data_IF_479432812654
#
_entry.id   IF_479432812654
#
_cell.length_a   1.000
_cell.length_b   1.000
_cell.length_c   1.000
_cell.angle_alpha   90.00
_cell.angle_beta   90.00
_cell.angle_gamma   90.00
#
_symmetry.space_group_name_H-M   'P 1'
#
loop_
_entity.id
_entity.type
_entity.pdbx_description
1 polymer ?
#
# COMPACT_ATOMS: atom_id res chain seq x y z
N UNK A 1 -10.94 5.07 -25.48
CA UNK A 1 -11.15 4.19 -24.57
C UNK A 1 -12.33 5.36 -23.19
N UNK A 2 -12.92 5.17 -22.66
CA UNK A 2 -13.25 5.99 -22.14
C UNK A 2 -12.65 6.39 -19.94
N UNK A 3 -11.36 6.27 -20.21
CA UNK A 3 -10.01 6.28 -19.46
C UNK A 3 -9.10 6.72 -20.01
N UNK A 4 -8.47 7.57 -19.19
CA UNK A 4 -6.78 8.33 -19.35
C UNK A 4 -6.34 8.59 -18.59
N UNK A 5 -4.69 7.72 -18.19
CA UNK A 5 -3.62 8.48 -17.51
C UNK A 5 -3.25 9.70 -17.57
N UNK A 6 -3.50 11.11 -16.87
CA UNK A 6 -3.09 12.05 -17.17
C UNK A 6 -0.95 11.87 -16.97
N UNK A 7 -0.52 12.80 -17.67
CA UNK A 7 0.90 12.76 -17.16
C UNK A 7 1.01 13.03 -15.74
N UNK A 8 2.32 12.18 -14.96
CA UNK A 8 2.11 12.23 -13.68
C UNK A 8 2.59 13.67 -13.13
N UNK A 9 2.24 13.76 -11.76
CA UNK A 9 2.77 15.26 -11.32
C UNK A 9 3.90 15.00 -9.82
N UNK A 10 4.83 14.95 -10.34
CA UNK A 10 6.11 14.40 -9.69
C UNK A 10 6.13 12.50 -9.23
N UNK A 11 5.53 12.52 -7.99
CA UNK A 11 5.11 10.95 -7.65
C UNK A 11 3.56 10.82 -7.96
N UNK A 12 2.87 11.62 -7.78
CA UNK A 12 1.63 11.08 -7.97
C UNK A 12 0.58 10.72 -9.31
N UNK A 13 0.32 9.75 -9.04
CA UNK A 13 -0.32 9.20 -10.61
C UNK A 13 -1.67 9.10 -10.92
N UNK A 14 -2.43 10.00 -12.16
CA UNK A 14 -3.88 10.39 -12.27
C UNK A 14 -4.36 9.50 -13.19
N UNK A 15 -5.35 8.40 -13.09
CA UNK A 15 -6.31 8.24 -13.54
C UNK A 15 -7.32 9.02 -13.70
N UNK A 16 -7.56 9.14 -14.69
CA UNK A 16 -9.37 9.38 -14.91
C UNK A 16 -10.72 8.79 -15.61
N UNK A 17 -11.36 9.05 -15.49
CA UNK A 17 -12.25 8.03 -16.09
C UNK A 17 -13.83 8.67 -16.23
N UNK A 18 -14.53 8.12 -17.66
CA UNK A 18 -15.68 8.81 -17.77
C UNK A 18 -16.48 8.14 -17.95
N UNK A 19 -18.08 8.08 -18.79
CA UNK A 19 -18.57 7.19 -19.23
C UNK A 19 -18.15 7.53 -20.81
N UNK A 20 -18.77 6.40 -21.56
CA UNK A 20 -18.81 6.42 -23.10
C UNK A 20 -20.22 7.31 -23.13
N UNK A 21 -19.90 8.17 -24.46
CA UNK A 21 -20.65 8.64 -24.97
C UNK A 21 -21.01 8.40 -26.68
N UNK A 22 -21.98 7.20 -27.31
CA UNK A 22 -22.27 7.05 -28.45
C UNK A 22 -22.71 8.18 -28.88
N UNK A 23 -23.70 8.89 -28.27
CA UNK A 23 -24.44 9.96 -29.26
C UNK A 23 -23.64 11.49 -28.65
N UNK A 24 -23.35 11.94 -29.43
CA UNK A 24 -22.46 13.53 -29.37
C UNK A 24 -23.97 14.56 -29.30
N UNK A 25 -23.34 15.74 -28.68
CA UNK A 25 -24.78 17.14 -28.60
C UNK A 25 -24.47 17.08 -30.22
N UNK A 26 -23.73 16.78 -31.07
CA UNK A 26 -24.15 17.10 -32.92
C UNK A 26 -25.09 15.90 -33.27
N UNK A 27 -24.98 14.70 -32.69
CA UNK A 27 -25.70 13.57 -33.05
C UNK A 27 -27.01 13.52 -33.04
N UNK A 28 -26.70 14.16 -31.82
CA UNK A 28 -28.34 14.25 -31.02
C UNK A 28 -29.09 15.38 -31.61
N UNK A 29 -28.87 16.28 -32.06
CA UNK A 29 -29.79 17.79 -32.76
C UNK A 29 -29.80 16.80 -34.16
N UNK A 30 -28.89 16.33 -34.92
CA UNK A 30 -29.02 16.23 -36.20
C UNK A 30 -30.47 14.64 -36.41
N UNK A 31 -29.99 13.52 -35.24
CA UNK A 31 -31.49 13.01 -34.99
C UNK A 31 -32.72 13.17 -35.02
N UNK A 32 -32.32 14.43 -33.48
CA UNK A 32 -33.98 14.35 -33.27
C UNK A 32 -34.64 15.86 -34.64
N UNK A 33 -33.30 16.34 -35.24
CA UNK A 33 -33.91 17.20 -36.74
C UNK A 33 -33.97 16.26 -37.77
N UNK A 34 -33.51 15.34 -38.41
CA UNK A 34 -34.27 14.53 -39.19
C UNK A 34 -35.27 13.75 -38.73
N UNK A 35 -36.04 13.19 -37.75
CA UNK A 35 -36.72 12.42 -37.27
C UNK A 35 -37.94 13.67 -37.23
N UNK A 36 -37.61 15.03 -37.20
CA UNK A 36 -38.94 16.42 -37.01
C UNK A 36 -39.09 16.22 -38.74
N UNK A 37 -38.14 15.76 -39.64
CA UNK A 37 -37.76 16.38 -41.16
C UNK A 37 -39.08 15.11 -41.24
N UNK A 38 -38.69 13.89 -40.89
CA UNK A 38 -39.42 12.66 -41.90
C UNK A 38 -41.07 12.85 -41.41
N UNK A 39 -41.19 13.50 -39.91
CA UNK A 39 -42.75 13.25 -39.68
C UNK A 39 -43.44 14.33 -40.89
N UNK A 40 -42.62 15.73 -41.20
CA UNK A 40 -43.37 16.82 -41.27
C UNK A 40 -43.59 16.38 -43.18
N UNK A 41 -43.06 15.62 -43.74
CA UNK A 41 -43.11 14.90 -45.11
C UNK A 41 -44.64 14.49 -45.12
N UNK A 42 -45.32 13.42 -44.60
CA UNK A 42 -46.50 13.68 -45.17
C UNK A 42 -47.20 14.64 -44.41
N UNK A 43 -47.19 15.48 -43.47
CA UNK A 43 -48.07 16.46 -43.07
C UNK A 43 -47.98 17.83 -44.25
N UNK A 44 -47.12 17.79 -45.14
CA UNK A 44 -47.41 18.60 -46.45
C UNK A 44 -48.44 18.25 -47.31
N UNK A 45 -49.36 17.21 -47.44
CA UNK A 45 -50.40 16.67 -47.97
C UNK A 45 -51.50 17.02 -47.18
N UNK A 46 -51.58 17.78 -46.14
CA UNK A 46 -52.83 17.96 -45.30
C UNK A 46 -52.91 19.72 -44.75
N UNK A 47 -51.93 20.12 -45.17
CA UNK A 47 -52.23 21.36 -45.34
C UNK A 47 -53.02 22.26 -45.42
N UNK A 48 -53.52 23.12 -44.92
CA UNK A 48 -54.93 23.98 -44.62
C UNK A 48 -56.10 23.19 -44.17
N UNK A 49 -55.90 21.89 -43.55
CA UNK A 49 -57.29 20.95 -43.26
C UNK A 49 -57.35 21.19 -41.55
N UNK A 50 -58.38 21.07 -41.26
CA UNK A 50 -58.46 21.12 -39.48
C UNK A 50 -57.73 19.84 -38.85
N UNK A 51 -57.59 18.55 -39.69
CA UNK A 51 -56.67 17.62 -38.93
C UNK A 51 -55.44 18.12 -38.96
N UNK A 52 -54.55 18.97 -39.65
CA UNK A 52 -53.45 19.16 -39.03
C UNK A 52 -53.44 19.95 -38.16
N UNK A 53 -54.43 20.75 -37.48
CA UNK A 53 -53.80 21.15 -36.46
C UNK A 53 -54.35 20.21 -34.91
N UNK A 54 -54.95 19.29 -35.07
CA UNK A 54 -55.12 18.12 -34.13
C UNK A 54 -54.47 17.68 -34.00
N UNK A 55 -53.05 16.92 -35.23
CA UNK A 55 -52.52 16.42 -34.95
C UNK A 55 -51.43 17.36 -34.50
N UNK A 56 -50.47 17.97 -34.87
CA UNK A 56 -49.94 19.14 -34.53
C UNK A 56 -49.59 18.97 -33.00
N UNK A 57 -50.00 19.17 -32.24
CA UNK A 57 -50.26 19.01 -30.62
C UNK A 57 -49.43 17.81 -30.20
N UNK A 58 -49.84 16.68 -30.73
CA UNK A 58 -49.41 15.45 -30.37
C UNK A 58 -48.42 15.42 -31.25
N UNK A 59 -47.82 15.49 -32.21
CA UNK A 59 -46.33 15.26 -32.60
C UNK A 59 -45.39 16.30 -32.31
N UNK A 60 -45.77 17.33 -31.46
CA UNK A 60 -44.85 17.99 -31.10
C UNK A 60 -44.79 18.00 -29.59
N UNK A 61 -45.63 16.91 -28.74
CA UNK A 61 -45.63 16.59 -27.04
C UNK A 61 -44.70 15.39 -27.95
N UNK A 62 -44.55 14.28 -28.80
CA UNK A 62 -43.80 13.21 -29.52
C UNK A 62 -42.38 13.29 -29.32
N UNK A 63 -41.86 14.76 -30.14
CA UNK A 63 -40.80 15.28 -29.78
C UNK A 63 -40.30 15.92 -29.05
N UNK A 64 -40.92 16.54 -28.39
CA UNK A 64 -40.31 16.80 -26.61
C UNK A 64 -40.09 15.69 -25.84
N UNK A 65 -41.18 15.11 -25.88
CA UNK A 65 -40.69 13.97 -24.81
C UNK A 65 -39.65 12.81 -24.95
N UNK A 66 -39.34 12.98 -26.31
CA UNK A 66 -37.90 12.16 -27.38
C UNK A 66 -36.87 13.39 -26.42
N UNK A 67 -36.97 14.49 -26.30
CA UNK A 67 -36.01 15.35 -26.43
C UNK A 67 -35.81 15.33 -24.82
N UNK A 68 -36.54 15.31 -24.22
CA UNK A 68 -36.39 15.81 -22.64
C UNK A 68 -35.86 14.34 -22.21
N UNK A 69 -36.61 13.02 -22.68
CA UNK A 69 -35.99 12.07 -22.19
C UNK A 69 -34.72 11.86 -22.60
N UNK A 70 -33.91 12.20 -23.43
CA UNK A 70 -32.36 11.74 -24.10
C UNK A 70 -31.89 12.99 -23.77
N UNK A 71 -32.41 14.08 -23.18
CA UNK A 71 -31.28 15.32 -22.31
C UNK A 71 -31.36 14.88 -20.82
N UNK A 72 -32.45 14.45 -20.02
CA UNK A 72 -32.21 14.34 -18.98
C UNK A 72 -31.48 12.65 -18.95
N UNK A 73 -32.15 12.12 -19.47
CA UNK A 73 -30.75 10.68 -19.47
C UNK A 73 -28.54 10.99 -19.76
N UNK A 74 -28.98 11.95 -20.98
CA UNK A 74 -27.36 12.42 -20.88
C UNK A 74 -26.75 13.38 -19.98
N UNK A 75 -27.58 14.17 -19.31
CA UNK A 75 -27.27 14.96 -17.95
C UNK A 75 -27.29 14.14 -16.42
N UNK A 76 -28.08 12.88 -16.20
CA UNK A 76 -27.86 12.40 -15.01
C UNK A 76 -26.97 10.74 -15.37
N UNK A 77 -26.36 10.99 -16.46
CA UNK A 77 -25.17 9.46 -16.74
C UNK A 77 -23.70 10.92 -16.55
N UNK A 78 -23.73 11.92 -16.64
CA UNK A 78 -22.43 12.91 -16.46
C UNK A 78 -21.67 12.68 -15.10
N UNK A 79 -21.14 11.12 -15.00
CA UNK A 79 -20.31 10.75 -14.07
C UNK A 79 -18.83 10.64 -14.01
N UNK A 80 -18.26 11.58 -13.69
CA UNK A 80 -16.81 11.46 -13.88
C UNK A 80 -16.02 11.17 -12.39
N UNK A 81 -15.13 10.26 -12.48
CA UNK A 81 -13.79 9.48 -11.56
C UNK A 81 -12.73 10.02 -11.92
N UNK A 82 -11.86 10.69 -10.44
CA UNK A 82 -10.75 11.03 -11.10
C UNK A 82 -10.12 10.27 -9.69
N UNK A 83 -8.81 9.15 -10.06
CA UNK A 83 -8.42 8.63 -8.93
C UNK A 83 -6.48 8.91 -8.93
N UNK A 84 -6.53 9.71 -7.77
CA UNK A 84 -4.57 9.80 -7.60
C UNK A 84 -4.47 8.67 -6.67
N UNK A 85 -3.17 8.52 -7.12
CA UNK A 85 -2.23 7.72 -6.28
C UNK A 85 -1.02 7.93 -6.41
N UNK A 86 -0.24 8.71 -4.92
CA UNK A 86 0.57 8.87 -4.45
C UNK A 86 1.53 7.46 -3.74
N UNK A 87 2.70 7.68 -3.37
CA UNK A 87 2.82 6.49 -2.44
C UNK A 87 2.46 6.19 -1.20
N UNK A 88 2.16 7.49 -0.83
CA UNK A 88 1.19 7.42 1.15
C UNK A 88 0.03 7.39 1.36
N UNK A 89 -0.83 8.20 -0.67
CA UNK A 89 -2.16 7.97 -0.24
C UNK A 89 -3.24 7.42 -1.53
N UNK A 90 -4.10 6.99 -2.07
CA UNK A 90 -4.89 6.89 -2.90
C UNK A 90 -6.11 7.61 -2.26
N UNK A 91 -6.64 8.63 -3.51
CA UNK A 91 -7.92 9.57 -3.82
C UNK A 91 -8.88 8.88 -4.69
N UNK A 92 -10.17 8.66 -4.43
CA UNK A 92 -10.88 8.53 -5.51
C UNK A 92 -11.93 9.71 -5.48
N UNK A 93 -12.08 10.60 -6.27
CA UNK A 93 -12.86 11.41 -6.13
C UNK A 93 -13.90 11.26 -7.39
N UNK A 94 -15.22 10.88 -7.42
CA UNK A 94 -16.32 10.75 -8.19
C UNK A 94 -17.04 12.26 -8.32
N UNK A 95 -17.26 13.00 -9.16
CA UNK A 95 -18.71 13.75 -9.32
C UNK A 95 -19.29 13.21 -9.69
N UNK A 96 -20.75 13.18 -10.02
CA UNK A 96 -21.50 13.04 -10.03
C UNK A 96 -22.51 14.07 -10.47
N UNK A 97 -24.12 13.73 -11.30
CA UNK A 97 -24.63 14.48 -12.06
C UNK A 97 -25.02 15.35 -10.67
N UNK A 98 -25.50 16.93 -11.38
CA UNK A 98 -25.73 18.09 -10.56
C UNK A 98 -25.00 18.65 -9.59
N UNK A 99 -23.49 18.57 -9.60
CA UNK A 99 -22.83 18.30 -8.86
C UNK A 99 -22.15 17.58 -7.54
N UNK A 100 -22.79 16.70 -7.44
CA UNK A 100 -22.68 15.39 -5.89
C UNK A 100 -20.98 15.29 -6.19
N UNK A 101 -20.45 15.55 -4.99
CA UNK A 101 -19.26 15.09 -4.96
C UNK A 101 -18.83 14.03 -4.38
N UNK A 102 -18.52 12.84 -4.25
CA UNK A 102 -17.87 11.93 -3.56
C UNK A 102 -16.79 11.52 -3.41
N UNK A 103 -16.04 11.91 -2.26
CA UNK A 103 -14.51 11.23 -1.75
C UNK A 103 -14.50 9.97 -1.38
N UNK A 104 -13.54 9.18 -1.76
CA UNK A 104 -13.00 7.94 -1.19
C UNK A 104 -11.84 7.96 -0.69
N UNK A 105 -10.58 7.51 0.06
CA UNK A 105 -9.30 7.85 0.51
C UNK A 105 -8.62 6.51 1.06
N UNK A 106 -8.07 6.40 1.30
CA UNK A 106 -6.91 5.28 1.82
C UNK A 106 -5.81 5.13 1.68
N UNK A 107 -5.05 4.72 2.16
CA UNK A 107 -3.53 3.87 2.15
C UNK A 107 -3.18 3.12 1.20
N UNK A 108 -2.54 3.35 -0.04
CA UNK A 108 -2.29 2.39 -0.78
C UNK A 108 -1.88 0.80 -0.57
N UNK A 109 -1.16 0.92 0.22
CA UNK A 109 -0.30 -0.14 1.23
C UNK A 109 -1.02 -1.18 1.45
N UNK A 110 -2.60 -0.91 1.78
CA UNK A 110 -3.29 -1.83 2.29
C UNK A 110 -4.86 -2.18 0.87
N UNK A 111 -4.53 -1.67 -0.36
CA UNK A 111 -5.40 -1.47 -1.18
C UNK A 111 -5.47 -2.90 -2.05
N UNK A 112 -6.57 -3.59 -2.01
CA UNK A 112 -6.75 -4.29 -2.91
C UNK A 112 -7.91 -4.29 -3.90
N UNK A 113 -7.29 -4.45 -5.44
CA UNK A 113 -8.09 -4.35 -6.48
C UNK A 113 -8.43 -5.52 -6.64
N UNK A 114 -10.27 -5.76 -6.68
CA UNK A 114 -10.91 -6.83 -6.77
C UNK A 114 -11.33 -6.87 -8.27
N UNK A 115 -11.64 -7.74 -8.85
CA UNK A 115 -12.67 -8.37 -9.98
C UNK A 115 -13.73 -9.01 -9.96
N UNK A 116 -15.01 -8.90 -9.36
CA UNK A 116 -16.11 -9.96 -9.11
C UNK A 116 -16.97 -10.19 -10.75
N UNK A 117 -16.53 -11.80 -10.62
CA UNK A 117 -16.89 -12.24 -12.16
C UNK A 117 -18.71 -12.15 -12.18
N UNK A 118 -18.62 -12.59 -10.94
CA UNK A 118 -20.69 -12.68 -10.66
C UNK A 118 -20.50 -12.31 -9.79
N UNK A 119 -21.91 -11.72 -8.95
CA UNK A 119 -22.74 -11.20 -7.67
C UNK A 119 -22.53 -10.12 -7.74
N UNK A 120 -22.67 -9.09 -8.54
CA UNK A 120 -23.06 -7.28 -8.61
C UNK A 120 -23.89 -7.33 -9.83
N UNK A 121 -24.26 -5.81 -10.07
CA UNK A 121 -25.52 -5.61 -10.76
C UNK A 121 -24.77 -5.82 -12.60
N UNK A 122 -23.74 -6.21 -12.79
CA UNK A 122 -22.76 -6.09 -14.34
C UNK A 122 -21.92 -7.24 -13.92
N UNK A 123 -21.92 -8.11 -14.56
CA UNK A 123 -20.45 -8.51 -14.61
C UNK A 123 -19.05 -8.43 -14.56
N UNK A 124 -18.02 -8.24 -14.08
CA UNK A 124 -16.74 -8.63 -14.01
C UNK A 124 -16.28 -7.01 -13.38
N UNK A 125 -17.64 -6.65 -12.17
CA UNK A 125 -17.39 -5.11 -12.10
C UNK A 125 -16.33 -5.25 -11.02
N UNK A 126 -15.33 -4.16 -10.74
CA UNK A 126 -14.03 -3.49 -10.41
C UNK A 126 -14.46 -2.88 -8.95
N UNK A 127 -13.46 -3.25 -7.76
CA UNK A 127 -13.71 -2.95 -6.76
C UNK A 127 -12.61 -2.53 -6.19
N UNK A 128 -12.44 -1.73 -5.20
CA UNK A 128 -11.38 -1.06 -4.84
C UNK A 128 -11.40 -0.95 -3.27
N UNK A 129 -10.98 -1.74 -2.43
CA UNK A 129 -10.88 -1.83 -0.83
C UNK A 129 -9.77 -1.81 -0.42
N UNK A 130 -9.90 -1.30 0.33
CA UNK A 130 -8.90 -0.67 1.96
C UNK A 130 -9.28 -0.22 2.86
N UNK A 131 -8.51 -0.05 4.18
CA UNK A 131 -8.80 -0.52 5.63
C UNK A 131 -10.82 -0.60 6.18
N UNK A 132 -11.22 -1.88 5.25
CA UNK A 132 -12.89 -2.04 5.68
C UNK A 132 -13.66 -1.73 5.01
N UNK A 133 -12.98 -0.23 4.20
CA UNK A 133 -13.84 0.64 3.21
C UNK A 133 -13.53 -0.23 1.89
N UNK A 134 -14.91 -0.24 0.96
CA UNK A 134 -15.01 -1.10 -0.35
C UNK A 134 -16.02 0.04 -1.17
N UNK A 135 -15.05 0.60 -2.49
CA UNK A 135 -15.90 1.36 -3.13
C UNK A 135 -15.77 0.96 -4.40
N UNK A 136 -16.69 0.57 -5.75
CA UNK A 136 -16.68 0.67 -6.87
C UNK A 136 -16.02 1.49 -8.27
N UNK A 137 -15.14 1.23 -8.30
CA UNK A 137 -14.37 2.04 -9.74
C UNK A 137 -14.81 1.55 -11.05
N UNK A 138 -15.29 2.72 -11.91
CA UNK A 138 -15.65 2.35 -13.12
C UNK A 138 -17.17 1.88 -13.52
N UNK A 139 -18.00 1.94 -12.53
CA UNK A 139 -19.59 1.16 -12.51
C UNK A 139 -20.21 1.48 -14.50
N UNK A 140 -19.58 2.23 -14.88
CA UNK A 140 -20.46 2.92 -15.96
C UNK A 140 -19.23 2.58 -17.35
N UNK A 141 -18.31 2.33 -16.91
CA UNK A 141 -17.95 0.82 -17.68
C UNK A 141 -18.11 -0.61 -18.37
N UNK A 142 -18.34 -0.56 -19.55
CA UNK A 142 -18.71 -1.76 -20.70
C UNK A 142 -17.42 -3.26 -19.71
N UNK A 143 -18.18 -4.26 -19.94
CA UNK A 143 -17.48 -5.16 -19.64
C UNK A 143 -16.10 -5.51 -20.62
N UNK A 144 -16.20 -5.07 -21.72
CA UNK A 144 -15.12 -5.44 -22.44
C UNK A 144 -13.75 -4.38 -22.33
N UNK A 145 -14.39 -3.19 -21.72
CA UNK A 145 -13.33 -2.02 -20.96
C UNK A 145 -12.84 -2.59 -19.54
N UNK A 146 -13.24 -2.96 -18.82
CA UNK A 146 -12.98 -3.36 -16.97
C UNK A 146 -11.71 -4.23 -17.16
N UNK A 147 -11.79 -5.51 -18.07
CA UNK A 147 -10.83 -6.53 -17.99
C UNK A 147 -8.89 -5.45 -18.20
N UNK A 148 -8.54 -4.65 -19.21
CA UNK A 148 -7.47 -3.84 -19.57
C UNK A 148 -7.30 -2.77 -18.91
N UNK A 149 -8.56 -2.38 -17.80
CA UNK A 149 -8.92 -1.01 -16.82
C UNK A 149 -8.14 -1.54 -15.40
N UNK A 150 -8.50 -2.77 -15.37
CA UNK A 150 -7.62 -3.66 -14.32
C UNK A 150 -6.45 -3.61 -14.22
N UNK A 151 -5.64 -4.41 -15.66
CA UNK A 151 -4.74 -4.64 -15.60
C UNK A 151 -3.26 -3.72 -15.58
N UNK A 152 -4.26 -2.87 -16.48
CA UNK A 152 -3.08 -1.29 -16.44
C UNK A 152 -3.05 -0.90 -14.98
N UNK A 153 -4.08 -0.91 -14.39
CA UNK A 153 -4.22 -0.26 -13.07
C UNK A 153 -3.53 -1.24 -11.75
N UNK A 154 -3.22 -2.36 -12.07
CA UNK A 154 -2.40 -3.65 -11.14
C UNK A 154 -1.64 -2.90 -11.70
N UNK A 155 -0.63 -2.91 -12.66
CA UNK A 155 0.42 -2.65 -13.06
C UNK A 155 0.98 -1.08 -12.37
N UNK A 156 -0.07 0.07 -12.57
CA UNK A 156 0.63 1.06 -11.81
C UNK A 156 0.56 1.10 -10.63
N UNK A 157 -0.39 0.34 -9.81
CA UNK A 157 -0.30 0.22 -8.40
C UNK A 157 0.69 -0.67 -7.83
N UNK A 158 0.75 -1.46 -8.74
CA UNK A 158 2.75 -2.37 -7.96
C UNK A 158 3.54 -1.34 -8.13
N UNK A 159 4.02 -0.96 -9.26
CA UNK A 159 5.31 0.37 -9.42
C UNK A 159 5.34 1.14 -8.41
N UNK A 160 3.88 1.78 -7.81
CA UNK A 160 3.92 3.08 -6.81
C UNK A 160 4.26 2.42 -5.66
N UNK A 161 3.86 0.97 -5.25
CA UNK A 161 4.10 0.42 -4.24
C UNK A 161 6.00 -0.25 -3.66
N UNK A 162 6.04 -0.95 -5.00
CA UNK A 162 7.45 -1.22 -5.68
C UNK A 162 8.90 -0.13 -5.35
N UNK A 163 8.12 0.73 -5.41
CA UNK A 163 9.08 1.54 -5.74
C UNK A 163 9.53 2.44 -4.09
N UNK A 164 8.25 2.49 -3.39
CA UNK A 164 7.97 2.74 -2.20
C UNK A 164 9.00 1.48 -1.36
N UNK A 165 9.01 0.32 -1.23
CA UNK A 165 9.68 -0.72 -1.14
C UNK A 165 11.17 -0.68 -1.28
N UNK A 166 11.48 -0.29 -2.57
CA UNK A 166 12.78 0.13 -3.38
C UNK A 166 14.03 0.87 -2.27
N UNK A 167 13.29 2.28 -1.85
CA UNK A 167 14.19 2.97 -1.02
C UNK A 167 14.12 3.02 0.42
N UNK A 168 13.51 1.76 0.95
CA UNK A 168 13.35 1.08 2.36
C UNK A 168 14.70 0.56 2.05
N UNK A 169 15.79 1.20 2.96
CA UNK A 169 17.15 1.05 3.08
C UNK A 169 16.62 0.55 4.62
N UNK A 170 16.80 -0.65 4.81
CA UNK A 170 16.60 -1.36 6.50
C UNK A 170 17.70 -0.82 7.42
N UNK A 171 16.71 -0.07 8.37
CA UNK A 171 17.78 0.85 8.98
C UNK A 171 18.96 -0.18 9.64
N UNK A 172 20.16 0.45 9.24
CA UNK A 172 21.38 -0.66 9.84
C UNK A 172 21.22 -0.66 11.88
N UNK A 173 21.03 -1.88 11.84
CA UNK A 173 20.34 -2.20 13.34
C UNK A 173 21.61 -2.44 14.19
N UNK A 174 21.85 -1.90 14.95
CA UNK A 174 23.53 -2.10 15.91
C UNK A 174 23.16 -4.05 16.07
N UNK A 175 23.81 -4.58 15.51
CA UNK A 175 24.40 -6.09 15.60
C UNK A 175 25.46 -7.10 16.34
N UNK A 176 25.45 -7.76 16.81
CA UNK A 176 26.93 -8.47 17.40
C UNK A 176 26.47 -10.29 16.99
N UNK A 177 27.74 -10.54 17.00
CA UNK A 177 27.77 -12.28 16.71
C UNK A 177 28.98 -12.45 17.49
N UNK A 178 28.55 -13.48 17.91
CA UNK A 178 30.00 -14.28 18.36
C UNK A 178 30.15 -16.09 18.45
N UNK A 179 31.09 -16.50 18.76
CA UNK A 179 31.10 -18.18 18.65
C UNK A 179 31.76 -18.44 20.23
N UNK A 180 31.33 -20.16 20.58
CA UNK A 180 31.86 -20.25 21.35
C UNK A 180 33.56 -21.18 21.42
N UNK A 181 34.11 -20.54 20.46
CA UNK A 181 35.45 -20.54 19.94
C UNK A 181 36.32 -20.92 21.15
N UNK A 182 36.92 -22.22 21.62
CA UNK A 182 37.98 -21.86 22.40
C UNK A 182 37.33 -22.34 23.76
N UNK A 183 36.14 -21.99 24.09
CA UNK A 183 35.65 -22.33 24.97
C UNK A 183 35.51 -24.03 25.62
N UNK A 184 36.32 -24.56 27.15
CA UNK A 184 36.12 -25.92 26.80
C UNK A 184 34.76 -25.99 27.90
N UNK A 185 34.19 -27.77 27.56
CA UNK A 185 32.61 -28.03 27.89
C UNK A 185 32.90 -27.97 29.18
N UNK A 186 31.47 -27.48 30.15
CA UNK A 186 31.36 -27.12 31.27
C UNK A 186 30.25 -27.36 31.52
N UNK A 187 29.84 -28.90 32.68
CA UNK A 187 28.28 -29.48 32.92
C UNK A 187 28.12 -29.62 34.35
N UNK A 188 28.81 -29.23 35.41
CA UNK A 188 28.67 -29.19 36.47
C UNK A 188 27.96 -28.42 37.40
N UNK A 189 27.63 -27.61 37.22
CA UNK A 189 26.84 -26.38 37.20
C UNK A 189 27.88 -25.49 38.20
N UNK A 190 29.53 -25.39 37.72
CA UNK A 190 30.20 -24.32 38.84
C UNK A 190 30.82 -23.80 37.17
N UNK A 191 30.27 -22.86 36.88
CA UNK A 191 31.31 -21.76 35.79
C UNK A 191 32.27 -21.59 36.22
N UNK A 192 33.20 -21.70 35.45
CA UNK A 192 34.53 -21.07 35.54
C UNK A 192 34.83 -19.84 34.74
N UNK A 193 35.56 -18.87 35.32
CA UNK A 193 35.98 -17.57 35.37
C UNK A 193 36.54 -17.41 33.99
N UNK A 194 36.14 -17.09 32.99
CA UNK A 194 37.42 -17.46 31.66
C UNK A 194 36.89 -15.97 30.57
N UNK A 195 37.92 -15.84 29.62
CA UNK A 195 37.58 -14.53 28.64
C UNK A 195 36.63 -14.65 28.12
N UNK A 196 36.12 -13.07 27.50
CA UNK A 196 34.91 -13.21 26.92
C UNK A 196 35.43 -13.63 25.25
N UNK A 197 34.03 -14.37 24.26
CA UNK A 197 34.62 -14.95 23.17
C UNK A 197 34.75 -13.48 22.17
N UNK A 198 35.03 -14.00 21.06
CA UNK A 198 35.18 -13.00 19.89
C UNK A 198 33.61 -12.32 19.96
N UNK A 199 33.58 -11.28 19.64
CA UNK A 199 32.72 -10.48 18.99
C UNK A 199 32.72 -9.48 17.74
N UNK A 200 31.63 -10.18 16.85
CA UNK A 200 32.04 -9.12 15.49
C UNK A 200 31.26 -8.13 15.94
N UNK A 201 31.09 -6.79 15.43
CA UNK A 201 29.85 -5.84 15.78
C UNK A 201 29.73 -5.11 14.16
N UNK A 202 28.28 -4.76 14.29
CA UNK A 202 27.86 -4.26 12.50
C UNK A 202 26.85 -3.28 13.54
N UNK A 203 27.34 -2.11 12.14
CA UNK A 203 26.37 -1.03 12.85
C UNK A 203 26.19 -0.25 13.92
N UNK A 204 27.05 -0.07 14.70
CA UNK A 204 27.14 0.28 16.04
C UNK A 204 27.10 1.84 15.77
N UNK A 205 25.98 2.43 16.55
CA UNK A 205 25.32 3.47 17.11
C UNK A 205 26.58 4.72 17.02
N UNK A 206 26.26 6.16 16.30
CA UNK A 206 27.14 6.91 15.73
C UNK A 206 27.34 7.58 17.49
N UNK A 207 28.56 8.05 17.72
CA UNK A 207 28.63 8.53 19.18
C UNK A 207 28.88 7.46 20.63
N UNK A 208 28.88 6.12 20.15
CA UNK A 208 29.84 5.27 20.94
C UNK A 208 31.07 5.31 21.33
N UNK A 209 31.34 5.65 22.85
CA UNK A 209 32.89 5.48 23.13
C UNK A 209 32.98 4.13 24.29
N UNK A 210 31.99 3.37 24.92
CA UNK A 210 31.91 2.12 25.40
C UNK A 210 30.70 1.06 24.93
N UNK A 211 30.75 -0.01 24.67
CA UNK A 211 30.45 -1.17 24.67
C UNK A 211 30.27 -2.00 25.86
N UNK A 212 29.04 -1.87 26.63
CA UNK A 212 28.98 -3.07 27.35
C UNK A 212 27.88 -4.13 27.30
N UNK A 213 28.87 -5.68 27.37
CA UNK A 213 28.59 -6.77 27.50
C UNK A 213 27.65 -7.45 28.55
N UNK A 214 26.31 -7.92 28.40
CA UNK A 214 26.31 -8.77 29.82
C UNK A 214 25.79 -10.09 29.03
N UNK A 215 26.08 -11.33 30.11
CA UNK A 215 25.76 -12.69 29.75
C UNK A 215 24.31 -12.85 30.60
N UNK A 216 23.52 -13.66 30.00
CA UNK A 216 22.01 -14.16 30.91
C UNK A 216 22.04 -15.27 30.09
N UNK A 217 21.73 -16.43 31.17
CA UNK A 217 21.43 -17.83 30.89
C UNK A 217 19.63 -17.60 30.66
N UNK A 218 19.27 -17.61 29.94
CA UNK A 218 17.51 -17.49 29.47
C UNK A 218 17.06 -18.54 29.87
N UNK A 219 17.18 -19.70 30.53
CA UNK A 219 16.70 -20.60 31.11
C UNK A 219 16.94 -20.92 32.97
N UNK A 220 17.81 -19.85 33.25
CA UNK A 220 18.81 -19.68 34.64
C UNK A 220 18.90 -17.66 35.20
N UNK A 221 17.79 -16.55 34.68
CA UNK A 221 17.37 -15.52 34.45
C UNK A 221 18.27 -15.07 36.10
N UNK A 222 18.73 -16.05 36.73
CA UNK A 222 18.88 -14.92 38.57
C UNK A 222 20.21 -15.50 38.44
N UNK A 223 21.07 -16.01 37.66
CA UNK A 223 22.50 -16.47 37.81
C UNK A 223 22.98 -15.84 37.04
N UNK A 224 23.72 -14.58 38.14
CA UNK A 224 25.09 -13.85 37.48
C UNK A 224 26.11 -14.37 36.64
N UNK A 225 25.90 -14.10 35.44
CA UNK A 225 27.34 -14.72 34.32
C UNK A 225 28.33 -13.44 34.81
N UNK A 226 27.63 -12.44 35.32
CA UNK A 226 28.24 -10.65 34.43
C UNK A 226 28.58 -10.67 33.21
N UNK A 227 29.80 -9.87 32.95
CA UNK A 227 29.79 -9.39 31.60
C UNK A 227 31.08 -8.17 31.53
N UNK A 228 31.30 -7.31 30.89
CA UNK A 228 32.51 -6.00 31.12
C UNK A 228 31.90 -5.00 30.26
N UNK A 229 32.75 -4.32 30.06
CA UNK A 229 32.58 -2.72 29.46
C UNK A 229 34.27 -2.73 28.88
N UNK A 230 34.30 -2.63 27.31
CA UNK A 230 34.71 -2.51 26.59
C UNK A 230 35.14 -0.90 25.83
N UNK A 231 35.84 -0.62 25.69
CA UNK A 231 36.53 1.06 25.05
C UNK A 231 35.99 0.70 23.55
N UNK A 232 35.14 1.53 22.69
CA UNK A 232 34.85 1.40 21.25
C UNK A 232 35.87 2.72 20.57
N UNK A 233 36.10 2.46 19.78
CA UNK A 233 37.43 3.46 18.63
C UNK A 233 37.46 3.23 17.85
N UNK A 234 35.95 2.70 16.89
CA UNK A 234 35.65 2.19 15.59
C UNK A 234 35.99 1.03 15.35
N UNK A 235 36.13 -0.40 16.26
CA UNK A 235 36.77 -1.14 15.65
C UNK A 235 35.36 -2.49 15.36
N UNK A 236 35.32 -3.06 14.23
CA UNK A 236 34.63 -4.47 14.30
C UNK A 236 34.62 -5.57 14.94
N UNK A 237 35.56 -5.97 15.69
CA UNK A 237 35.97 -6.77 16.56
C UNK A 237 36.38 -6.87 17.68
N UNK A 238 35.61 -7.13 18.83
CA UNK A 238 36.06 -7.36 20.37
C UNK A 238 37.18 -8.89 20.32
N UNK A 239 38.36 -8.41 20.19
CA UNK A 239 38.93 -9.71 20.55
C UNK A 239 39.00 -10.48 21.94
N UNK A 240 39.30 -11.76 22.02
CA UNK A 240 38.91 -12.43 23.26
C UNK A 240 40.13 -12.07 24.29
N UNK A 241 39.44 -11.93 25.89
CA UNK A 241 40.45 -10.73 26.71
C UNK A 241 40.30 -9.88 27.04
N UNK A 242 39.32 -9.17 26.31
CA UNK A 242 38.62 -7.66 26.78
C UNK A 242 38.57 -7.65 28.09
N UNK A 243 37.54 -8.84 28.61
CA UNK A 243 37.25 -8.99 29.72
C UNK A 243 37.02 -10.23 30.43
N UNK A 244 36.87 -10.45 31.51
CA UNK A 244 36.16 -11.55 32.24
C UNK A 244 35.14 -12.31 32.58
N UNK A 245 34.00 -13.14 32.21
CA UNK A 245 32.82 -13.38 33.10
C UNK A 245 33.01 -15.06 33.33
N UNK A 246 31.79 -15.48 33.82
CA UNK A 246 31.01 -16.46 34.32
C UNK A 246 30.99 -17.75 32.81
N UNK A 247 31.82 -18.12 32.96
CA UNK A 247 31.10 -19.16 31.57
C UNK A 247 30.21 -19.71 32.12
N UNK A 248 29.21 -20.47 30.64
CA UNK A 248 28.01 -21.16 30.42
C UNK A 248 28.39 -22.53 31.36
N UNK A 249 27.77 -23.46 32.47
CA UNK A 249 28.19 -24.38 32.64
C UNK A 249 26.51 -25.34 33.13
N UNK A 250 25.81 -25.37 32.53
CA UNK A 250 24.51 -26.00 33.16
C UNK A 250 25.06 -27.52 33.50
N UNK A 251 24.13 -27.35 34.81
CA UNK A 251 24.29 -29.22 35.20
C UNK A 251 23.10 -30.47 34.49
N UNK A 252 21.69 -29.45 33.87
CA UNK A 252 21.08 -30.33 33.59
C UNK A 252 20.99 -30.43 31.89
N UNK A 253 21.84 -30.17 31.49
CA UNK A 253 21.77 -30.13 29.52
C UNK A 253 21.91 -28.98 28.70
N UNK A 254 21.30 -29.06 28.34
CA UNK A 254 21.66 -27.90 27.01
C UNK A 254 20.69 -26.46 27.42
N UNK A 255 21.68 -25.39 27.42
CA UNK A 255 20.62 -24.24 28.36
C UNK A 255 21.27 -23.23 27.05
N UNK A 256 20.25 -22.04 26.73
CA UNK A 256 20.23 -20.92 25.74
C UNK A 256 20.97 -19.45 26.62
N UNK A 257 21.95 -19.24 26.05
CA UNK A 257 22.59 -18.18 26.67
C UNK A 257 22.66 -17.00 25.56
N UNK A 258 22.31 -15.71 26.45
CA UNK A 258 21.81 -14.17 25.25
C UNK A 258 22.82 -13.50 26.00
N UNK A 259 23.76 -13.08 25.10
CA UNK A 259 25.01 -11.98 25.39
C UNK A 259 24.00 -10.35 24.45
N UNK A 260 23.77 -9.54 26.30
CA UNK A 260 23.34 -8.14 25.59
C UNK A 260 24.95 -7.43 25.14
N UNK A 261 24.79 -6.68 23.87
CA UNK A 261 25.29 -5.33 24.27
C UNK A 261 24.85 -4.32 23.88
N UNK A 262 25.35 -3.50 25.30
CA UNK A 262 24.77 -1.68 25.14
C UNK A 262 25.69 -0.59 24.44
N UNK A 263 25.65 -0.36 23.75
CA UNK A 263 26.13 0.94 22.93
C UNK A 263 26.29 1.85 24.44
N UNK A 264 27.08 2.82 24.64
CA UNK A 264 26.74 3.85 25.66
C UNK A 264 28.02 5.09 25.07
N UNK A 265 27.85 6.02 25.31
CA UNK A 265 28.89 7.77 25.28
C UNK A 265 29.34 7.73 26.26
N UNK A 266 29.31 6.90 27.53
CA UNK A 266 29.69 7.08 29.26
C UNK A 266 30.22 5.50 29.31
N UNK A 267 31.06 5.12 29.92
CA UNK A 267 31.40 3.92 30.79
C UNK A 267 30.65 3.45 31.74
N UNK A 268 29.81 4.13 31.75
CA UNK A 268 28.15 4.05 33.20
C UNK A 268 27.10 5.06 32.68
N UNK A 269 26.39 4.48 31.80
CA UNK A 269 25.27 5.43 31.35
C UNK A 269 25.46 5.77 29.90
N UNK A 270 24.30 6.92 29.78
CA UNK A 270 24.60 7.29 28.25
C UNK A 270 24.04 6.54 27.33
N UNK A 271 23.18 5.01 27.41
CA UNK A 271 22.51 4.35 26.23
C UNK A 271 22.54 5.07 24.92
N UNK A 272 23.16 4.75 23.92
CA UNK A 272 22.82 4.88 22.60
C UNK A 272 21.89 3.40 21.40
N UNK A 273 22.29 2.42 21.67
CA UNK A 273 21.63 1.31 21.83
C UNK A 273 21.91 -0.26 21.92
N UNK A 274 21.37 -0.95 21.51
CA UNK A 274 21.43 -2.73 22.26
C UNK A 274 21.34 -3.47 20.93
N UNK A 275 22.15 -4.40 21.13
CA UNK A 275 22.11 -5.73 20.64
C UNK A 275 22.13 -6.83 20.90
N UNK A 276 21.48 -8.23 20.68
CA UNK A 276 21.31 -9.13 21.28
C UNK A 276 21.71 -10.31 20.00
N UNK A 277 22.56 -11.22 21.06
CA UNK A 277 23.06 -12.52 19.94
C UNK A 277 22.60 -13.40 21.42
N UNK A 278 22.26 -15.16 20.84
CA UNK A 278 22.09 -15.71 21.84
C UNK A 278 22.27 -17.38 21.05
N UNK A 279 22.99 -18.16 21.78
CA UNK A 279 23.48 -19.28 21.15
C UNK A 279 23.47 -20.70 22.34
N UNK A 280 23.39 -21.93 22.14
CA UNK A 280 23.18 -23.04 22.93
C UNK A 280 24.28 -23.41 23.89
N UNK A 281 23.98 -23.65 24.53
CA UNK A 281 25.61 -24.52 25.16
C UNK A 281 25.17 -26.11 26.52
N UNK A 282 25.54 -26.77 25.83
CA UNK A 282 26.67 -27.52 24.95
C UNK A 282 25.94 -27.36 23.70
N UNK A 283 26.95 -27.41 22.34
CA UNK A 283 25.96 -26.98 21.36
C UNK A 283 25.95 -28.40 20.77
#
# INVERSE_FOLDING_TARGET
>A
MPYEWLPPDGSEQHLHLWPHRSLSQRGFVWFVGATAVLIALPLLGIIGTPVLWVLLPFLLTALWGIWFALRKNGRDRDIVEDLRLSPDRITLVRHGPKGKRQTWDANPYWLRVTLHATGGPVPNYLTLKAEGREVELGAFLSEEERRPAKGMMMFRIAFVTAAALAFATPALAFEIEFTWDGLKLCTSGNPNTVANPRFVLTDVPEGTKFIRFKLVDTNVRDFNHGGGVVAYTGQDVIEPGAFKYKSPCPPDGVHKYEWTATAQSKKSGGKLGTAKAARNYPE
#
